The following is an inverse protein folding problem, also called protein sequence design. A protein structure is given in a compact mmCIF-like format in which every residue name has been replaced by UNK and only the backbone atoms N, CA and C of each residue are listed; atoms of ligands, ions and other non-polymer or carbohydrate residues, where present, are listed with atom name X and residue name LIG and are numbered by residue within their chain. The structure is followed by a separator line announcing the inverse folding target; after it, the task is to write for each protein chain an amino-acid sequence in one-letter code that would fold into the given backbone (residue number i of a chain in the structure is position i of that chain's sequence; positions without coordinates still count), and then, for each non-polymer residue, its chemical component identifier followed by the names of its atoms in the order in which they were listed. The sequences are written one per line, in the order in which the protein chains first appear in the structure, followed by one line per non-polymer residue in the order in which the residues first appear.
data_IF_920283736028
#
_entry.id   IF_920283736028
#
_cell.length_a   1.000
_cell.length_b   1.000
_cell.length_c   1.000
_cell.angle_alpha   90.00
_cell.angle_beta   90.00
_cell.angle_gamma   90.00
#
_symmetry.space_group_name_H-M   'P 1'
#
loop_
_entity.id
_entity.type
_entity.pdbx_description
1 polymer ?
#
# COMPACT_ATOMS: atom_id res chain seq x y z
N UNK A 1 54.17 -28.12 -27.25
CA UNK A 1 52.26 -28.66 -27.82
C UNK A 1 51.28 -28.95 -26.66
N UNK A 2 52.41 -30.30 -25.65
CA UNK A 2 51.34 -30.40 -24.74
C UNK A 2 50.83 -29.52 -23.84
N UNK A 3 51.63 -28.38 -23.40
CA UNK A 3 51.49 -27.59 -22.61
C UNK A 3 50.12 -26.11 -23.04
N UNK A 4 50.15 -26.16 -24.53
CA UNK A 4 49.59 -25.14 -25.04
C UNK A 4 47.89 -25.39 -24.96
N UNK A 5 47.77 -26.89 -25.21
CA UNK A 5 46.75 -27.72 -25.55
C UNK A 5 45.60 -28.01 -24.01
N UNK A 6 46.35 -27.83 -23.23
CA UNK A 6 45.98 -27.79 -21.55
C UNK A 6 45.34 -26.21 -21.28
N UNK A 7 46.28 -25.34 -22.21
CA UNK A 7 45.85 -23.98 -21.90
C UNK A 7 44.62 -23.68 -22.70
N UNK A 8 44.74 -24.43 -23.76
CA UNK A 8 43.26 -24.11 -24.67
C UNK A 8 41.57 -24.50 -23.89
N UNK A 9 42.41 -26.03 -23.56
CA UNK A 9 41.25 -27.08 -23.07
C UNK A 9 40.57 -26.10 -21.40
N UNK A 10 41.66 -25.99 -20.96
CA UNK A 10 40.90 -24.47 -19.28
C UNK A 10 40.29 -23.40 -20.05
N UNK A 11 41.23 -22.61 -21.23
CA UNK A 11 40.16 -21.57 -21.90
C UNK A 11 39.01 -22.07 -22.24
N UNK A 12 38.46 -23.05 -23.11
CA UNK A 12 37.26 -23.33 -23.70
C UNK A 12 36.14 -23.83 -22.20
N UNK A 13 36.57 -24.41 -21.17
CA UNK A 13 36.18 -24.46 -19.83
C UNK A 13 35.40 -23.07 -19.48
N UNK A 14 36.41 -22.13 -19.40
CA UNK A 14 36.20 -20.81 -18.77
C UNK A 14 35.02 -19.91 -19.62
N UNK A 15 34.89 -20.17 -21.02
CA UNK A 15 34.14 -19.65 -21.82
C UNK A 15 33.01 -20.01 -21.67
N UNK A 16 32.50 -20.80 -21.22
CA UNK A 16 31.55 -21.84 -20.58
C UNK A 16 30.43 -21.32 -19.58
N UNK A 17 29.04 -20.30 -20.43
CA UNK A 17 27.93 -20.43 -19.28
C UNK A 17 28.14 -19.27 -18.57
N UNK A 18 27.24 -18.09 -18.55
CA UNK A 18 26.69 -16.99 -18.71
C UNK A 18 25.19 -18.22 -18.44
N UNK A 19 24.76 -18.58 -17.26
CA UNK A 19 23.03 -19.92 -16.99
C UNK A 19 22.18 -18.72 -17.23
N UNK A 20 22.24 -17.59 -17.18
CA UNK A 20 21.30 -16.33 -16.99
C UNK A 20 21.06 -15.27 -18.17
N UNK A 21 19.91 -15.07 -18.68
CA UNK A 21 19.77 -14.39 -19.57
C UNK A 21 19.15 -12.61 -18.56
N UNK A 22 20.17 -11.79 -19.16
CA UNK A 22 19.72 -10.21 -18.42
C UNK A 22 18.01 -10.48 -18.53
N UNK A 23 17.43 -9.86 -17.72
CA UNK A 23 15.87 -9.38 -17.84
C UNK A 23 15.58 -8.37 -19.15
N UNK A 24 15.05 -8.08 -20.11
CA UNK A 24 14.78 -6.94 -20.72
C UNK A 24 13.70 -6.47 -20.75
N UNK A 25 13.48 -5.32 -20.46
CA UNK A 25 12.36 -4.73 -20.49
C UNK A 25 11.81 -4.41 -21.72
N UNK A 26 10.52 -5.49 -21.86
CA UNK A 26 10.09 -5.36 -23.24
C UNK A 26 9.32 -3.80 -23.48
N UNK A 27 10.08 -3.16 -24.71
CA UNK A 27 9.60 -2.22 -25.60
C UNK A 27 7.54 -2.05 -26.02
N UNK A 28 7.04 -1.37 -25.35
CA UNK A 28 5.86 -1.64 -25.43
C UNK A 28 5.27 -0.53 -26.58
N UNK A 29 5.25 -1.09 -27.89
CA UNK A 29 4.57 0.26 -28.83
C UNK A 29 3.70 1.08 -28.42
N UNK A 30 3.03 2.11 -27.84
CA UNK A 30 1.98 2.61 -27.39
C UNK A 30 1.60 3.59 -28.38
N UNK A 31 -0.07 3.43 -28.40
CA UNK A 31 -0.45 4.19 -30.14
C UNK A 31 -0.41 5.86 -29.32
N UNK A 32 0.28 6.52 -30.74
CA UNK A 32 0.44 7.83 -30.54
C UNK A 32 -0.75 8.59 -30.42
N UNK A 33 -1.55 8.27 -30.52
CA UNK A 33 -3.10 8.73 -29.95
C UNK A 33 -4.32 8.03 -28.70
N UNK A 34 -3.97 8.54 -27.80
CA UNK A 34 -4.94 8.22 -26.65
C UNK A 34 -6.64 7.84 -26.94
N UNK A 35 -6.76 9.44 -27.74
CA UNK A 35 -7.46 9.59 -27.87
C UNK A 35 -8.25 10.27 -28.97
N UNK A 36 -9.24 9.88 -30.09
CA UNK A 36 -8.43 10.78 -31.77
C UNK A 36 -9.21 11.61 -31.67
N UNK A 37 -8.13 12.94 -32.53
CA UNK A 37 -8.04 14.07 -32.50
C UNK A 37 -7.85 15.14 -31.34
N UNK A 38 -6.93 14.42 -30.05
CA UNK A 38 -5.95 14.95 -29.35
C UNK A 38 -4.69 14.76 -29.39
N UNK A 39 -3.71 15.55 -29.87
CA UNK A 39 -2.37 15.33 -30.19
C UNK A 39 -2.20 15.20 -28.15
N UNK A 40 -1.17 14.05 -27.83
CA UNK A 40 -0.12 13.79 -27.04
C UNK A 40 0.11 15.14 -26.42
N UNK A 41 -0.35 15.52 -25.28
CA UNK A 41 0.35 16.62 -24.45
C UNK A 41 1.44 16.46 -24.13
N UNK A 42 2.91 16.70 -24.03
CA UNK A 42 3.92 16.37 -23.53
C UNK A 42 4.20 16.29 -22.18
N UNK A 43 2.67 16.62 -21.28
CA UNK A 43 2.74 16.01 -19.73
C UNK A 43 1.98 15.05 -19.47
N UNK A 44 2.20 14.17 -18.69
CA UNK A 44 1.47 13.02 -18.64
C UNK A 44 1.28 13.82 -17.25
N UNK A 45 -0.23 13.37 -16.78
CA UNK A 45 -0.82 13.57 -15.70
C UNK A 45 0.07 12.93 -14.46
N UNK A 46 0.68 11.32 -14.82
CA UNK A 46 1.57 11.09 -13.87
C UNK A 46 2.97 11.94 -13.39
N UNK A 47 3.57 12.59 -14.10
CA UNK A 47 4.40 14.03 -13.60
C UNK A 47 3.66 14.95 -12.97
N UNK A 48 2.33 15.24 -12.63
CA UNK A 48 2.28 16.31 -11.72
C UNK A 48 2.16 15.36 -10.30
N UNK A 49 2.53 16.87 -9.83
CA UNK A 49 2.25 16.40 -8.05
C UNK A 49 1.22 16.81 -7.43
N UNK A 50 0.55 16.02 -6.03
CA UNK A 50 -0.93 15.72 -5.69
C UNK A 50 -1.06 17.08 -5.44
N UNK A 51 -0.47 18.05 -4.80
CA UNK A 51 -0.44 19.65 -4.59
C UNK A 51 0.09 20.59 -5.71
N UNK A 52 -0.08 20.02 -7.00
CA UNK A 52 -0.28 20.93 -8.05
C UNK A 52 -1.82 20.74 -8.73
N UNK A 53 -2.54 19.56 -8.29
CA UNK A 53 -3.77 19.16 -8.81
C UNK A 53 -5.09 19.97 -7.63
N UNK A 54 -4.40 19.69 -6.21
CA UNK A 54 -5.42 20.14 -5.68
C UNK A 54 -5.12 21.58 -4.78
N UNK A 55 -5.89 22.87 -4.83
CA UNK A 55 -5.81 23.93 -4.38
C UNK A 55 -6.66 24.24 -3.23
N UNK A 56 -7.63 23.53 -2.73
CA UNK A 56 -8.33 23.68 -1.49
C UNK A 56 -7.28 23.14 -0.44
N UNK A 57 -7.63 24.47 0.51
CA UNK A 57 -6.53 24.12 1.98
C UNK A 57 -7.17 23.27 2.69
N UNK A 58 -8.06 22.62 2.77
CA UNK A 58 -8.48 21.86 4.11
C UNK A 58 -8.16 20.68 3.16
N UNK A 59 -8.52 19.94 2.13
CA UNK A 59 -8.18 19.04 1.35
C UNK A 59 -6.59 19.11 1.65
N UNK A 60 -5.78 19.92 0.99
CA UNK A 60 -4.46 19.90 1.26
C UNK A 60 -3.72 19.18 3.13
N UNK A 61 -4.53 20.07 3.29
CA UNK A 61 -4.12 19.11 5.23
C UNK A 61 -4.68 18.01 5.16
N UNK A 62 -5.56 17.92 5.47
CA UNK A 62 -6.27 16.28 5.09
C UNK A 62 -5.07 15.04 4.31
N UNK A 63 -4.44 15.46 3.14
CA UNK A 63 -3.95 14.60 2.88
C UNK A 63 -2.17 14.47 3.72
N UNK A 64 -1.89 15.73 3.82
CA UNK A 64 -0.61 16.15 4.56
C UNK A 64 -0.53 15.31 5.97
N UNK A 65 -1.56 15.16 6.51
CA UNK A 65 -2.65 14.28 7.59
C UNK A 65 -1.85 13.23 7.72
N UNK A 66 -2.40 12.87 6.42
CA UNK A 66 -2.55 11.17 5.90
C UNK A 66 -1.95 10.62 5.92
N UNK A 67 -0.72 11.25 4.93
CA UNK A 67 0.92 10.77 4.53
C UNK A 67 1.79 11.16 5.72
N UNK A 68 1.29 11.40 7.09
CA UNK A 68 2.15 11.49 8.17
C UNK A 68 1.90 10.16 9.37
N UNK A 69 0.50 10.29 9.43
CA UNK A 69 -0.02 9.29 10.71
C UNK A 69 -0.91 8.29 9.79
N UNK A 70 -1.22 7.48 8.61
CA UNK A 70 -1.58 6.23 7.78
C UNK A 70 -0.69 5.57 8.54
N UNK A 71 -1.39 4.48 9.10
CA UNK A 71 -0.71 3.40 9.48
C UNK A 71 -0.31 2.39 8.53
N UNK A 72 -0.73 2.32 7.15
CA UNK A 72 -0.87 1.33 6.31
C UNK A 72 0.41 2.05 5.82
N UNK A 73 0.63 3.52 5.48
CA UNK A 73 1.89 3.90 5.03
C UNK A 73 2.79 3.66 6.15
N UNK A 74 2.93 3.68 7.55
CA UNK A 74 3.91 3.87 8.01
C UNK A 74 4.03 2.38 8.54
N UNK A 75 3.56 1.28 8.09
CA UNK A 75 4.03 -0.16 8.14
C UNK A 75 4.64 -0.36 6.87
N UNK A 76 4.14 0.02 5.47
CA UNK A 76 4.52 0.16 4.43
C UNK A 76 6.10 0.45 4.26
N UNK A 77 6.62 1.91 5.05
CA UNK A 77 7.96 2.26 5.26
C UNK A 77 8.33 1.53 6.02
N UNK A 78 8.18 0.55 7.34
CA UNK A 78 8.89 -0.31 7.70
C UNK A 78 9.13 -1.71 7.04
N UNK A 79 8.13 -1.93 6.13
CA UNK A 79 8.47 -2.83 4.88
C UNK A 79 10.20 -2.62 4.34
N UNK A 80 10.00 -1.82 3.24
CA UNK A 80 11.22 -0.90 3.29
C UNK A 80 12.05 -0.92 3.55
N UNK A 81 12.55 -0.84 5.04
CA UNK A 81 13.61 -0.89 5.85
C UNK A 81 13.94 -2.17 6.16
N UNK A 82 12.70 -3.06 6.62
CA UNK A 82 13.13 -4.82 6.01
C UNK A 82 13.79 -5.09 5.29
N UNK A 83 13.08 -4.77 3.98
CA UNK A 83 13.75 -5.20 2.40
C UNK A 83 15.01 -4.70 2.64
N UNK A 84 15.21 -3.58 2.72
CA UNK A 84 16.70 -2.56 2.61
C UNK A 84 17.88 -3.74 3.40
N UNK A 85 17.89 -3.85 4.83
CA UNK A 85 18.16 -4.36 5.77
C UNK A 85 18.53 -5.97 5.12
N UNK A 86 17.77 -6.28 4.58
CA UNK A 86 17.72 -8.07 4.11
C UNK A 86 18.78 -8.10 2.74
N UNK A 87 18.70 -6.89 1.80
CA UNK A 87 19.83 -6.41 0.76
C UNK A 87 21.32 -6.31 1.38
N UNK A 88 21.01 -5.74 2.35
CA UNK A 88 22.47 -5.49 2.82
C UNK A 88 23.12 -7.04 3.48
N UNK A 89 21.84 -7.56 4.33
CA UNK A 89 22.20 -9.50 4.20
C UNK A 89 22.39 -10.02 3.26
N UNK A 90 21.94 -9.82 2.31
CA UNK A 90 22.43 -10.69 1.36
C UNK A 90 23.88 -9.97 0.43
N UNK A 91 24.22 -8.87 0.73
CA UNK A 91 25.49 -7.92 0.21
C UNK A 91 26.53 -9.04 0.88
N UNK A 92 26.44 -9.08 2.17
CA UNK A 92 27.29 -9.69 3.19
C UNK A 92 27.76 -10.53 2.72
N UNK A 93 26.97 -12.22 1.79
CA UNK A 93 27.53 -13.65 1.25
C UNK A 93 28.97 -13.15 -0.25
N UNK A 94 29.69 -11.81 -0.08
CA UNK A 94 30.57 -11.31 -1.15
C UNK A 94 31.70 -11.65 0.13
N UNK A 95 31.39 -11.46 1.29
CA UNK A 95 32.67 -11.51 2.49
C UNK A 95 32.75 -13.08 2.73
N UNK A 96 33.80 -13.12 3.47
CA UNK A 96 33.94 -14.41 4.50
C UNK A 96 33.40 -14.56 5.88
N UNK A 97 32.33 -15.24 6.09
CA UNK A 97 32.23 -15.42 7.30
C UNK A 97 33.22 -16.03 8.69
N UNK A 98 33.07 -16.08 10.05
CA UNK A 98 33.60 -15.90 10.86
C UNK A 98 32.47 -16.30 11.87
N UNK A 99 32.34 -17.44 12.18
CA UNK A 99 31.58 -18.17 13.48
C UNK A 99 32.41 -18.83 14.52
N UNK A 100 32.15 -18.50 15.62
CA UNK A 100 32.68 -18.46 17.29
C UNK A 100 31.59 -19.72 17.92
N UNK A 101 31.30 -20.80 17.96
CA UNK A 101 30.87 -21.61 18.86
C UNK A 101 31.84 -21.87 20.27
N UNK A 102 30.83 -22.06 21.05
CA UNK A 102 31.97 -22.31 22.50
C UNK A 102 30.73 -23.47 23.10
N UNK A 103 30.61 -24.28 23.84
CA UNK A 103 29.93 -25.51 23.97
C UNK A 103 30.33 -26.37 25.37
N UNK A 104 29.59 -26.31 26.22
CA UNK A 104 29.95 -26.90 27.65
C UNK A 104 29.14 -28.03 27.82
N UNK A 105 29.32 -29.37 27.60
CA UNK A 105 28.27 -30.74 27.81
C UNK A 105 28.71 -30.93 29.31
N UNK A 106 28.04 -31.78 29.79
CA UNK A 106 27.80 -32.34 30.86
C UNK A 106 26.97 -34.00 31.16
N UNK A 107 27.55 -35.05 30.80
CA UNK A 107 26.70 -35.98 30.18
C UNK A 107 27.27 -37.14 31.81
N UNK A 108 25.76 -37.44 32.27
CA UNK A 108 25.49 -37.98 33.71
C UNK A 108 25.14 -39.68 32.97
N UNK A 109 25.99 -40.71 32.84
CA UNK A 109 26.02 -42.22 32.06
C UNK A 109 25.35 -42.80 33.24
N UNK A 110 24.48 -42.80 33.92
CA UNK A 110 24.22 -43.88 35.06
C UNK A 110 24.29 -45.01 34.66
N UNK A 111 25.41 -46.11 34.75
CA UNK A 111 25.96 -47.18 34.69
C UNK A 111 25.58 -48.09 36.10
N UNK A 112 24.79 -48.39 35.97
CA UNK A 112 24.09 -49.20 37.49
C UNK A 112 25.11 -50.19 38.08
N UNK A 113 26.03 -50.07 37.79
CA UNK A 113 27.16 -50.78 38.75
C UNK A 113 28.91 -49.89 38.30
N UNK A 114 28.93 -49.07 38.42
CA UNK A 114 30.19 -48.21 37.80
C UNK A 114 30.25 -46.85 38.67
N UNK A 115 30.88 -46.73 39.43
CA UNK A 115 30.82 -45.20 39.99
C UNK A 115 30.74 -43.96 38.74
N UNK A 116 29.62 -43.34 38.61
CA UNK A 116 29.33 -42.40 38.34
C UNK A 116 30.34 -41.04 38.14
N UNK A 117 31.28 -41.42 36.59
CA UNK A 117 32.08 -40.11 36.79
C UNK A 117 31.18 -39.01 35.76
N UNK A 118 31.19 -37.71 36.38
CA UNK A 118 30.59 -36.82 36.16
C UNK A 118 31.92 -36.63 34.56
N UNK A 119 31.41 -36.34 33.26
CA UNK A 119 32.00 -36.09 31.62
C UNK A 119 31.81 -34.77 31.58
N UNK A 120 32.66 -33.95 32.14
CA UNK A 120 32.66 -32.27 31.70
C UNK A 120 33.42 -32.13 30.86
N UNK A 121 32.75 -31.92 29.01
CA UNK A 121 33.18 -31.81 27.92
C UNK A 121 33.11 -30.18 27.71
N UNK A 122 34.07 -29.49 27.23
CA UNK A 122 33.87 -28.47 26.72
C UNK A 122 34.57 -28.14 25.68
N UNK A 123 33.84 -27.37 24.25
CA UNK A 123 34.80 -27.33 22.98
C UNK A 123 34.10 -25.56 22.51
N UNK A 124 35.29 -24.93 21.94
CA UNK A 124 35.52 -23.80 21.75
C UNK A 124 36.34 -23.81 19.73
N UNK A 125 35.10 -23.35 18.87
CA UNK A 125 35.55 -24.04 17.49
C UNK A 125 35.43 -22.94 17.31
N UNK A 126 36.41 -22.12 16.33
CA UNK A 126 36.43 -21.01 15.38
C UNK A 126 36.56 -21.61 13.89
N UNK A 127 35.16 -21.15 13.49
CA UNK A 127 34.86 -21.52 12.05
C UNK A 127 35.18 -20.37 10.96
N UNK A 128 35.96 -20.57 10.02
CA UNK A 128 35.90 -19.31 8.71
C UNK A 128 35.47 -19.87 7.41
N UNK A 129 34.36 -19.49 7.30
CA UNK A 129 34.38 -20.09 5.61
C UNK A 129 34.18 -18.73 4.61
N UNK A 130 34.72 -18.73 3.67
CA UNK A 130 33.88 -18.05 2.09
C UNK A 130 34.03 -18.89 1.28
N UNK A 131 32.56 -18.51 0.64
CA UNK A 131 32.36 -19.29 -0.96
C UNK A 131 32.55 -18.09 -1.94
N UNK A 132 33.48 -18.32 -2.79
CA UNK A 132 33.68 -18.02 -4.41
C UNK A 132 32.99 -17.65 -5.24
N UNK A 133 32.14 -16.82 -6.05
CA UNK A 133 31.44 -16.84 -6.76
C UNK A 133 31.65 -17.24 -8.27
N UNK A 134 31.98 -18.23 -8.58
CA UNK A 134 32.74 -18.81 -9.98
C UNK A 134 31.80 -18.68 -11.07
N UNK A 135 30.53 -19.52 -10.56
CA UNK A 135 29.30 -19.18 -11.26
C UNK A 135 28.13 -18.16 -11.35
N UNK A 136 28.36 -17.22 -10.41
CA UNK A 136 27.91 -15.80 -9.95
C UNK A 136 26.09 -16.41 -9.35
N UNK A 137 25.88 -17.10 -8.52
CA UNK A 137 24.93 -17.82 -7.41
C UNK A 137 25.06 -16.06 -6.58
N UNK A 138 26.16 -16.09 -6.07
CA UNK A 138 26.05 -14.84 -4.59
C UNK A 138 25.34 -13.57 -5.49
N UNK A 139 26.26 -13.26 -6.82
CA UNK A 139 25.71 -12.55 -7.25
C UNK A 139 24.26 -11.92 -8.28
N UNK A 140 23.42 -13.29 -8.09
CA UNK A 140 22.27 -12.88 -8.91
C UNK A 140 21.64 -13.01 -7.46
N UNK A 141 21.90 -13.64 -6.52
CA UNK A 141 21.13 -13.44 -5.10
C UNK A 141 21.18 -11.69 -4.36
N UNK A 142 22.18 -11.64 -4.69
CA UNK A 142 22.77 -9.86 -4.21
C UNK A 142 21.88 -9.27 -5.40
N UNK A 143 21.71 -9.24 -6.28
CA UNK A 143 20.43 -8.29 -7.51
C UNK A 143 19.33 -8.86 -7.38
N UNK A 144 18.57 -10.32 -6.80
CA UNK A 144 17.20 -10.79 -6.61
C UNK A 144 17.12 -9.63 -5.56
N UNK A 145 17.94 -9.44 -4.26
CA UNK A 145 17.33 -8.76 -2.86
C UNK A 145 17.27 -7.44 -3.63
N UNK A 146 18.35 -6.92 -4.30
CA UNK A 146 18.20 -5.60 -4.86
C UNK A 146 16.67 -5.29 -5.62
N UNK A 147 16.15 -6.34 -6.24
CA UNK A 147 15.20 -5.90 -7.18
C UNK A 147 14.15 -6.01 -6.11
N UNK A 148 14.31 -6.94 -5.24
CA UNK A 148 13.57 -7.00 -4.38
C UNK A 148 12.87 -5.78 -3.70
N UNK A 149 13.82 -5.33 -3.02
CA UNK A 149 13.83 -3.83 -2.14
C UNK A 149 13.74 -2.58 -3.04
N UNK A 150 13.82 -2.34 -4.27
CA UNK A 150 13.63 -1.36 -5.19
C UNK A 150 12.02 -1.46 -5.78
N UNK A 151 11.57 -3.01 -5.81
CA UNK A 151 9.96 -3.32 -5.87
C UNK A 151 9.12 -2.56 -4.91
N UNK A 152 9.95 -3.00 -3.45
CA UNK A 152 8.92 -2.44 -2.09
C UNK A 152 9.01 -0.84 -2.21
N UNK A 153 10.05 -0.09 -2.84
CA UNK A 153 10.14 1.18 -2.90
C UNK A 153 9.23 1.52 -3.59
N UNK A 154 9.05 1.32 -4.83
CA UNK A 154 7.51 1.92 -6.10
C UNK A 154 6.35 1.21 -5.49
N UNK A 155 6.50 0.35 -4.89
CA UNK A 155 5.26 -0.14 -4.12
C UNK A 155 4.75 0.56 -3.16
N UNK A 156 5.54 1.58 -2.18
CA UNK A 156 5.24 2.36 -0.98
C UNK A 156 4.55 3.45 -1.89
N UNK A 157 5.58 4.03 -2.69
CA UNK A 157 5.16 5.24 -3.82
C UNK A 157 3.76 5.26 -4.18
N UNK A 158 3.75 3.77 -4.96
CA UNK A 158 2.32 3.70 -5.30
C UNK A 158 1.12 3.60 -4.13
N UNK A 159 1.09 3.06 -2.67
CA UNK A 159 0.27 3.27 -1.88
C UNK A 159 0.02 4.85 -1.65
N UNK A 160 0.83 5.53 -1.26
CA UNK A 160 1.00 6.91 -0.45
C UNK A 160 -0.06 7.49 -2.14
N UNK A 161 0.60 7.31 -3.36
CA UNK A 161 -0.85 7.95 -4.45
C UNK A 161 -2.20 7.45 -4.49
N UNK A 162 -2.08 5.59 -4.03
CA UNK A 162 -3.43 5.56 -3.85
C UNK A 162 -4.71 6.37 -2.56
N UNK A 163 -3.85 6.19 -1.46
CA UNK A 163 -3.94 7.45 -0.13
C UNK A 163 -4.52 8.40 -0.17
N UNK A 164 -3.50 9.30 -1.21
CA UNK A 164 -4.52 10.81 -1.69
C UNK A 164 -5.28 10.86 -2.35
N UNK A 165 -5.34 10.07 -3.58
CA UNK A 165 -6.67 9.90 -4.19
C UNK A 165 -8.00 9.20 -3.37
N UNK A 166 -7.62 8.16 -2.31
CA UNK A 166 -8.95 8.00 -1.28
C UNK A 166 -9.21 9.10 -0.24
N UNK A 167 -8.47 9.65 0.29
CA UNK A 167 -8.56 11.13 0.65
C UNK A 167 -9.31 12.07 -0.41
N UNK A 168 -8.94 12.86 -1.02
CA UNK A 168 -9.85 13.07 -1.75
C UNK A 168 -10.93 12.80 -2.33
N UNK A 169 -11.20 11.51 -2.80
CA UNK A 169 -12.36 11.27 -2.96
C UNK A 169 -13.48 11.60 -1.82
N UNK A 170 -12.93 10.82 -0.57
CA UNK A 170 -13.86 11.04 0.17
C UNK A 170 -14.21 12.60 0.58
N UNK A 171 -13.18 13.33 0.46
CA UNK A 171 -13.59 15.09 0.94
C UNK A 171 -15.05 15.27 0.37
N UNK A 172 -14.04 15.04 -1.13
CA UNK A 172 -15.75 15.68 -2.30
C UNK A 172 -16.95 14.78 -2.03
N UNK A 173 -16.73 13.61 -1.49
CA UNK A 173 -18.02 12.76 -1.75
C UNK A 173 -18.71 13.56 -0.16
N UNK A 174 -18.25 13.35 0.91
CA UNK A 174 -18.42 14.41 1.73
C UNK A 174 -19.52 15.54 1.62
N UNK A 175 -18.55 16.42 0.58
CA UNK A 175 -19.16 17.59 0.62
C UNK A 175 -20.00 17.49 -0.26
N UNK A 176 -20.41 16.58 -1.19
CA UNK A 176 -21.86 16.42 -1.90
C UNK A 176 -22.95 15.65 -1.10
N UNK A 177 -22.35 15.39 0.37
CA UNK A 177 -23.38 14.48 1.36
C UNK A 177 -24.26 15.86 1.80
N UNK A 178 -23.02 16.56 2.09
CA UNK A 178 -23.92 17.77 2.93
C UNK A 178 -24.25 18.94 2.45
N UNK A 179 -24.13 18.80 0.84
CA UNK A 179 -24.78 19.97 0.22
C UNK A 179 -26.32 18.90 0.04
N UNK A 180 -26.15 17.97 -0.05
CA UNK A 180 -27.63 17.15 -0.17
C UNK A 180 -28.17 17.44 1.22
N UNK A 181 -27.82 17.18 2.04
CA UNK A 181 -28.83 17.63 3.78
C UNK A 181 -29.20 18.86 3.34
N UNK A 182 -28.43 19.73 2.97
CA UNK A 182 -28.92 21.59 2.68
C UNK A 182 -30.19 21.39 1.96
N UNK A 183 -29.65 20.82 0.86
CA UNK A 183 -30.90 20.77 -0.19
C UNK A 183 -31.99 20.55 0.41
N UNK A 184 -32.07 18.91 0.76
CA UNK A 184 -33.60 18.40 1.31
C UNK A 184 -34.12 19.23 2.56
N UNK A 185 -33.36 19.62 3.31
CA UNK A 185 -33.40 20.48 4.57
C UNK A 185 -34.61 21.41 3.88
N UNK A 186 -34.20 22.11 3.03
CA UNK A 186 -34.72 23.31 2.59
C UNK A 186 -36.07 22.94 2.09
N UNK A 187 -35.95 21.63 0.78
CA UNK A 187 -36.83 21.14 0.56
C UNK A 187 -37.92 20.65 1.32
N UNK A 188 -37.57 20.62 2.65
CA UNK A 188 -38.55 20.03 4.03
C UNK A 188 -39.28 20.84 4.28
N UNK A 189 -38.69 22.35 4.61
CA UNK A 189 -39.14 23.74 4.99
C UNK A 189 -40.25 23.52 4.36
N UNK A 190 -40.23 23.62 2.89
CA UNK A 190 -41.48 24.09 1.39
C UNK A 190 -42.47 23.04 1.81
N UNK A 191 -41.97 22.02 2.22
CA UNK A 191 -43.18 20.75 1.70
C UNK A 191 -44.10 21.18 2.70
N UNK A 192 -43.21 21.44 4.25
CA UNK A 192 -44.11 21.70 5.77
C UNK A 192 -45.39 23.31 5.21
N UNK A 193 -44.42 23.98 4.88
CA UNK A 193 -45.77 25.05 4.15
C UNK A 193 -46.93 25.20 3.44
N UNK A 194 -46.05 23.70 2.27
CA UNK A 194 -47.48 23.13 0.94
C UNK A 194 -48.62 22.05 1.94
N UNK A 195 -47.73 21.67 3.15
CA UNK A 195 -48.94 20.84 4.06
C UNK A 195 -49.78 21.57 4.68
N UNK A 196 -49.29 22.80 5.44
CA UNK A 196 -50.23 24.02 6.03
C UNK A 196 -51.22 24.39 5.21
N UNK A 197 -50.30 24.69 4.01
CA UNK A 197 -51.77 25.45 2.83
C UNK A 197 -52.70 24.43 2.41
N UNK A 198 -52.37 23.28 2.15
CA UNK A 198 -53.50 22.10 1.41
C UNK A 198 -54.62 21.85 3.06
N UNK A 199 -53.71 22.21 3.86
CA UNK A 199 -55.00 21.81 5.44
C UNK A 199 -55.85 22.97 5.57
N UNK A 200 -55.25 24.18 5.40
CA UNK A 200 -56.47 25.53 5.26
C UNK A 200 -57.15 25.34 4.08
N UNK A 201 -56.61 25.27 2.89
CA UNK A 201 -57.56 25.17 1.64
C UNK A 201 -58.85 23.59 2.15
N UNK A 202 -58.11 22.85 2.44
CA UNK A 202 -59.24 21.60 2.92
C UNK A 202 -60.24 21.64 3.82
N UNK A 203 -59.60 22.54 5.09
CA UNK A 203 -60.92 23.20 6.49
C UNK A 203 -61.83 24.39 5.49
N UNK A 204 -61.42 25.15 5.16
CA UNK A 204 -62.40 26.04 4.05
C UNK A 204 -63.13 25.41 3.19
N UNK A 205 -63.11 24.64 3.01
CA UNK A 205 -63.72 23.81 2.04
C UNK A 205 -63.88 23.72 0.62
N UNK A 206 -62.78 24.50 0.18
CA UNK A 206 -62.18 24.77 -1.03
C UNK A 206 -61.48 23.60 -2.20
N UNK A 207 -60.87 22.63 -1.16
CA UNK A 207 -60.67 21.38 -2.28
C UNK A 207 -61.12 20.20 -1.37
N UNK A 208 -61.15 19.15 -2.01
CA UNK A 208 -61.17 17.72 -1.44
C UNK A 208 -59.40 17.65 -0.39
N UNK A 209 -59.97 16.51 0.56
CA UNK A 209 -58.79 15.83 1.32
C UNK A 209 -58.02 15.58 0.49
N UNK A 210 -57.70 14.88 -0.49
CA UNK A 210 -56.98 13.96 -1.00
C UNK A 210 -55.35 15.02 -1.41
N UNK A 211 -55.21 16.33 -1.90
CA UNK A 211 -54.53 17.01 -2.12
C UNK A 211 -53.46 17.61 -0.67
N UNK A 212 -54.14 17.23 0.57
CA UNK A 212 -54.33 17.60 1.86
C UNK A 212 -53.48 16.31 2.02
N UNK A 213 -53.84 15.15 2.15
CA UNK A 213 -52.86 13.41 2.32
C UNK A 213 -52.09 13.85 1.72
N UNK A 214 -52.00 14.18 0.10
CA UNK A 214 -50.54 14.03 -0.86
C UNK A 214 -49.17 14.90 -0.14
N UNK A 215 -50.03 15.88 0.48
CA UNK A 215 -48.62 16.85 0.86
C UNK A 215 -48.01 16.41 1.81
N UNK A 216 -48.85 15.80 2.84
CA UNK A 216 -48.50 14.71 4.10
C UNK A 216 -47.72 14.06 3.77
N UNK A 217 -47.68 13.00 2.78
CA UNK A 217 -46.86 12.07 2.25
C UNK A 217 -45.95 12.43 1.94
N UNK A 218 -45.41 13.36 0.51
CA UNK A 218 -44.73 14.35 0.14
C UNK A 218 -43.51 14.51 1.47
N UNK A 219 -44.39 15.33 2.64
CA UNK A 219 -43.48 15.29 3.58
C UNK A 219 -42.81 14.69 4.17
N UNK A 220 -43.81 13.82 4.62
CA UNK A 220 -42.94 12.04 5.42
C UNK A 220 -42.05 11.39 4.62
N UNK A 221 -41.74 11.53 2.83
CA UNK A 221 -41.38 10.83 2.89
C UNK A 221 -40.13 11.87 2.38
N UNK A 222 -39.42 13.17 2.33
CA UNK A 222 -39.01 13.92 2.01
C UNK A 222 -38.24 14.04 3.69
N UNK A 223 -39.13 13.58 4.84
CA UNK A 223 -38.26 14.21 5.92
C UNK A 223 -37.31 12.42 6.39
N UNK A 224 -37.60 11.70 5.76
CA UNK A 224 -37.34 9.98 5.72
C UNK A 224 -36.20 9.89 5.37
N UNK A 225 -35.81 10.54 4.75
CA UNK A 225 -34.23 10.69 3.82
C UNK A 225 -32.95 11.63 4.95
N UNK A 226 -33.30 12.44 5.74
CA UNK A 226 -32.63 13.25 6.97
C UNK A 226 -31.84 12.24 7.54
N UNK A 227 -32.05 11.18 8.17
CA UNK A 227 -31.81 10.43 8.99
C UNK A 227 -30.64 9.03 8.12
N UNK A 228 -30.83 8.91 6.99
CA UNK A 228 -29.95 8.32 6.26
C UNK A 228 -28.47 8.98 5.71
N UNK A 229 -29.53 10.39 5.21
CA UNK A 229 -27.95 11.09 4.89
C UNK A 229 -27.30 11.66 5.88
N UNK A 230 -27.64 11.67 7.65
CA UNK A 230 -26.73 12.11 8.52
C UNK A 230 -25.85 10.38 8.42
N UNK A 231 -26.26 9.70 8.89
CA UNK A 231 -25.51 7.97 8.95
C UNK A 231 -24.45 8.21 7.60
N UNK A 232 -24.59 8.81 6.36
CA UNK A 232 -23.78 8.23 5.31
C UNK A 232 -22.49 9.77 5.79
N UNK A 233 -22.75 10.63 6.27
CA UNK A 233 -22.08 11.66 6.39
C UNK A 233 -21.21 10.84 7.62
N UNK A 234 -21.65 10.96 8.65
CA UNK A 234 -20.70 10.51 9.91
C UNK A 234 -20.14 8.89 9.13
N UNK A 235 -20.64 8.24 8.56
CA UNK A 235 -19.87 6.83 8.09
C UNK A 235 -18.46 7.96 6.84
N UNK A 236 -18.62 8.93 5.89
CA UNK A 236 -17.52 9.05 5.50
C UNK A 236 -16.97 10.03 6.35
N UNK A 237 -17.12 10.43 7.06
CA UNK A 237 -16.18 11.88 8.36
C UNK A 237 -14.97 10.31 8.92
N UNK A 238 -16.10 9.08 9.70
CA UNK A 238 -15.09 8.54 10.50
C UNK A 238 -14.29 7.79 9.21
N UNK A 239 -14.45 7.41 7.53
CA UNK A 239 -13.73 6.76 6.71
C UNK A 239 -12.12 7.81 6.48
N UNK A 240 -12.52 9.19 6.88
CA UNK A 240 -11.10 10.42 6.85
C UNK A 240 -10.44 10.18 7.86
N UNK A 241 -10.91 10.06 9.03
CA UNK A 241 -10.35 9.55 10.23
C UNK A 241 -9.67 8.50 10.07
N UNK A 242 -10.20 8.17 9.78
CA UNK A 242 -9.52 6.32 9.31
C UNK A 242 -8.03 6.21 8.47
N UNK A 243 -8.11 7.16 7.39
CA UNK A 243 -7.56 7.75 6.81
C UNK A 243 -6.44 8.41 7.10
N UNK A 244 -6.97 9.40 7.83
CA UNK A 244 -5.69 10.67 8.35
C UNK A 244 -4.89 10.08 10.04
N UNK A 245 -5.26 8.48 10.36
CA UNK A 245 -4.69 7.73 11.21
C UNK A 245 -5.32 8.46 12.73
N UNK A 246 -6.28 9.13 13.19
CA UNK A 246 -6.60 9.24 14.66
C UNK A 246 -8.32 8.28 14.15
#
# INVERSE_FOLDING_TARGET
MRNLAYFLIIALFASGCSVSSRCVTPEVELPNEVVAGMEADSMCIADLKWYDIFADPCLVELIEMTIENNKDLLAAWSKVEELERLYRVAKSDYFPSLDAEAYVDHETTDKSNAEATPDLEGAATLTHSWELDLFGRVRWNNRQALANYLKTVEGQRALQMVLVADVATAYFELMALDNELEIITRTLETREEDVNKAKLRFEGGLTSEIPYRQAIVEYATTASLIPDLRRKIETKENEISLLTGQ
#
